data_IF_266390865923
#
_entry.id   IF_266390865923
#
_cell.length_a   1.000
_cell.length_b   1.000
_cell.length_c   1.000
_cell.angle_alpha   90.00
_cell.angle_beta   90.00
_cell.angle_gamma   90.00
#
_symmetry.space_group_name_H-M   'P 1'
#
loop_
_entity.id
_entity.type
_entity.pdbx_description
1 polymer ?
#
# COMPACT_ATOMS: atom_id res chain seq x y z
N UNK A 1 0.27 -20.19 15.58
CA UNK A 1 1.64 -18.96 15.37
C UNK A 1 1.27 -17.54 13.76
N UNK A 2 1.69 -17.93 12.52
CA UNK A 2 1.32 -17.34 11.71
C UNK A 2 -0.07 -16.46 11.75
N UNK A 3 -1.26 -17.09 11.69
CA UNK A 3 -2.64 -16.98 11.51
C UNK A 3 -2.97 -16.00 13.07
N UNK A 4 -2.33 -16.43 13.95
CA UNK A 4 -2.35 -15.77 15.06
C UNK A 4 -1.72 -13.92 15.29
N UNK A 5 -0.25 -14.25 14.76
CA UNK A 5 0.37 -12.90 14.43
C UNK A 5 -0.83 -11.99 13.24
N UNK A 6 -0.78 -12.49 12.19
CA UNK A 6 -1.87 -11.79 11.39
C UNK A 6 -3.28 -11.29 12.34
N UNK A 7 -3.93 -12.02 13.14
CA UNK A 7 -5.07 -11.70 13.43
C UNK A 7 -5.05 -10.48 14.34
N UNK A 8 -3.57 -10.97 15.18
CA UNK A 8 -3.54 -9.46 16.47
C UNK A 8 -3.05 -8.48 15.14
N UNK A 9 -2.45 -8.63 14.09
CA UNK A 9 -2.00 -7.49 13.47
C UNK A 9 -3.45 -6.57 12.97
N UNK A 10 -4.28 -7.21 12.66
CA UNK A 10 -5.23 -6.55 12.14
C UNK A 10 -6.20 -6.18 13.17
N UNK A 11 -6.44 -6.94 14.43
CA UNK A 11 -6.64 -6.08 15.18
C UNK A 11 -6.15 -4.85 15.69
N UNK A 12 -4.86 -4.31 15.71
CA UNK A 12 -4.55 -3.41 15.67
C UNK A 12 -4.26 -2.31 14.74
N UNK A 13 -4.96 -2.51 13.25
CA UNK A 13 -4.75 -1.75 12.45
C UNK A 13 -5.75 -0.52 12.46
N UNK A 14 -5.36 0.47 12.14
CA UNK A 14 -6.46 2.12 12.16
C UNK A 14 -6.60 2.04 10.86
N UNK A 15 -7.91 2.65 10.88
CA UNK A 15 -8.76 3.22 9.77
C UNK A 15 -7.63 4.22 8.19
N UNK A 16 -8.40 4.38 7.42
CA UNK A 16 -7.54 5.43 6.23
C UNK A 16 -7.75 6.38 6.99
N UNK A 17 -8.76 7.13 7.26
CA UNK A 17 -8.95 8.58 7.98
C UNK A 17 -8.01 8.57 9.18
N UNK A 18 -8.27 7.77 10.19
CA UNK A 18 -7.28 7.77 11.50
C UNK A 18 -5.78 7.62 10.74
N UNK A 19 -5.51 7.20 9.70
CA UNK A 19 -3.86 7.11 9.44
C UNK A 19 -3.67 9.15 8.59
N UNK A 20 -4.37 9.52 8.11
CA UNK A 20 -4.69 10.55 7.28
C UNK A 20 -4.70 11.63 8.50
N UNK A 21 -5.78 11.78 9.30
CA UNK A 21 -5.22 12.22 10.86
C UNK A 21 -4.27 12.67 11.50
N UNK A 22 -3.66 11.27 12.21
CA UNK A 22 -2.38 10.85 12.23
C UNK A 22 -1.52 11.78 11.53
N UNK A 23 -1.13 11.38 9.95
CA UNK A 23 -0.02 12.01 9.17
C UNK A 23 -0.62 13.85 9.30
N UNK A 24 -1.54 14.67 9.55
CA UNK A 24 -1.91 15.77 9.40
C UNK A 24 -1.39 16.32 10.96
N UNK A 25 -2.12 15.64 11.72
CA UNK A 25 -1.06 16.16 12.93
C UNK A 25 0.31 15.47 13.53
N UNK A 26 1.39 14.95 12.80
CA UNK A 26 2.47 14.76 12.30
C UNK A 26 2.88 15.98 11.92
N UNK A 27 2.58 16.54 10.68
CA UNK A 27 2.67 17.48 9.80
C UNK A 27 2.72 18.85 10.60
N UNK A 28 1.47 18.77 11.73
CA UNK A 28 1.55 20.38 12.42
C UNK A 28 2.58 20.33 13.75
N UNK A 29 3.03 18.72 14.05
CA UNK A 29 4.31 18.38 15.17
C UNK A 29 5.11 18.16 14.73
N UNK A 30 5.69 18.50 13.11
CA UNK A 30 6.99 18.39 12.69
C UNK A 30 7.65 17.22 13.09
N UNK A 31 7.04 15.77 12.97
CA UNK A 31 6.98 14.72 12.96
C UNK A 31 7.28 14.24 12.31
N UNK A 32 7.13 12.69 12.22
CA UNK A 32 7.22 11.24 11.19
C UNK A 32 6.59 10.27 12.38
N UNK A 33 5.69 9.59 11.50
CA UNK A 33 5.93 7.41 11.86
C UNK A 33 7.40 6.92 12.21
N UNK A 34 7.58 6.03 12.90
CA UNK A 34 8.52 5.69 13.08
C UNK A 34 9.49 6.26 14.22
N UNK A 35 10.48 4.94 15.13
CA UNK A 35 11.29 6.15 15.80
C UNK A 35 12.46 6.81 15.51
N UNK A 36 12.37 6.94 14.34
CA UNK A 36 13.65 7.74 13.68
C UNK A 36 12.80 9.45 13.06
N UNK A 37 13.36 10.08 14.21
CA UNK A 37 12.78 11.71 13.89
C UNK A 37 13.74 12.61 13.09
N UNK A 38 14.56 11.79 11.79
CA UNK A 38 14.82 12.81 11.01
C UNK A 38 14.11 14.11 10.23
N UNK A 39 15.07 15.26 10.03
CA UNK A 39 14.77 16.38 8.84
C UNK A 39 14.15 15.76 7.88
N UNK A 40 15.07 14.82 6.94
CA UNK A 40 13.85 14.30 5.72
C UNK A 40 13.38 13.42 5.86
N UNK A 41 12.92 12.37 6.86
CA UNK A 41 11.35 12.01 7.30
C UNK A 41 10.15 12.47 7.74
N UNK A 42 10.49 13.56 8.05
CA UNK A 42 9.47 15.13 8.70
C UNK A 42 9.42 15.70 7.25
N UNK A 43 10.55 16.07 6.18
CA UNK A 43 9.74 16.51 5.42
C UNK A 43 9.32 16.09 4.05
N UNK A 44 9.82 14.53 4.41
CA UNK A 44 8.84 13.60 3.70
C UNK A 44 7.22 13.17 3.79
N UNK A 45 7.22 13.33 5.19
CA UNK A 45 5.80 13.27 6.22
C UNK A 45 4.86 14.34 5.61
N UNK A 46 5.14 15.51 5.41
CA UNK A 46 4.94 16.91 5.51
C UNK A 46 4.93 16.70 3.85
N UNK A 47 5.24 16.53 2.84
CA UNK A 47 5.33 16.14 0.91
C UNK A 47 4.11 14.83 1.11
N UNK A 48 4.19 13.78 1.31
CA UNK A 48 3.80 12.80 1.54
C UNK A 48 1.52 12.93 1.45
N UNK A 49 1.84 13.65 2.69
CA UNK A 49 0.61 14.06 3.51
C UNK A 49 -0.11 15.24 2.14
N UNK A 50 0.54 16.14 1.17
CA UNK A 50 0.18 16.82 0.36
C UNK A 50 -0.07 15.91 -1.07
N UNK A 51 0.30 14.82 -1.57
CA UNK A 51 0.36 13.98 -2.59
C UNK A 51 -0.75 13.16 -2.04
N UNK A 52 -0.89 12.52 -1.07
CA UNK A 52 -2.27 11.87 -0.60
C UNK A 52 -3.38 12.81 -1.10
N UNK A 53 -3.40 13.67 -0.13
CA UNK A 53 -4.88 14.89 -0.35
C UNK A 53 -4.74 15.39 -1.71
N UNK A 54 -3.96 15.43 -2.85
CA UNK A 54 -4.24 15.72 -4.10
C UNK A 54 -4.75 14.31 -4.71
N UNK A 55 -4.57 12.96 -4.55
CA UNK A 55 -4.88 11.83 -4.75
C UNK A 55 -6.40 11.58 -4.19
N UNK A 56 -6.45 11.64 -3.52
CA UNK A 56 -8.09 12.12 -2.75
C UNK A 56 -8.93 12.18 -3.41
N UNK A 57 -8.73 13.56 -4.15
CA UNK A 57 -9.16 14.63 -5.00
C UNK A 57 -9.28 14.25 -6.42
N UNK A 58 -8.31 13.63 -6.56
CA UNK A 58 -8.37 13.52 -8.35
C UNK A 58 -8.06 11.85 -8.68
N UNK A 59 -8.07 10.76 -7.65
CA UNK A 59 -7.98 9.56 -7.95
C UNK A 59 -9.71 9.05 -8.60
N UNK A 60 -9.46 8.27 -9.41
CA UNK A 60 -10.64 7.24 -10.71
C UNK A 60 -10.49 6.51 -10.71
N UNK A 61 -10.91 5.47 -10.39
CA UNK A 61 -10.84 4.07 -10.29
C UNK A 61 -11.77 3.86 -11.44
N UNK A 62 -10.69 2.88 -12.82
CA UNK A 62 -11.97 3.44 -13.95
C UNK A 62 -13.08 2.28 -13.66
N UNK A 63 -14.34 2.49 -14.26
CA UNK A 63 -15.67 1.26 -13.72
C UNK A 63 -15.56 -0.31 -13.81
N UNK A 64 -14.03 -0.15 -15.63
CA UNK A 64 -14.22 -1.70 -15.41
C UNK A 64 -13.62 -2.51 -14.11
N UNK A 65 -12.71 -1.95 -14.35
CA UNK A 65 -11.40 -2.69 -12.99
C UNK A 65 -11.91 -2.44 -11.50
N UNK A 66 -13.14 -1.50 -11.35
CA UNK A 66 -14.07 -1.09 -10.22
C UNK A 66 -14.52 -2.38 -10.06
N UNK A 67 -15.71 -2.88 -11.17
CA UNK A 67 -16.27 -3.99 -10.83
C UNK A 67 -15.61 -4.86 -10.62
N UNK A 68 -14.17 -5.50 -11.17
CA UNK A 68 -13.41 -6.88 -10.39
C UNK A 68 -13.66 -6.65 -9.19
N UNK A 69 -13.45 -5.77 -8.38
CA UNK A 69 -13.66 -5.59 -6.55
C UNK A 69 -14.75 -5.54 -6.33
N UNK A 70 -16.26 -5.16 -7.12
CA UNK A 70 -17.38 -4.93 -6.35
C UNK A 70 -17.92 -6.98 -6.73
N UNK A 71 -17.29 -7.54 -7.20
CA UNK A 71 -17.99 -8.72 -7.62
C UNK A 71 -17.54 -9.72 -6.54
N UNK A 72 -16.57 -9.49 -5.77
CA UNK A 72 -15.85 -9.84 -4.64
C UNK A 72 -17.10 -10.55 -3.88
N UNK A 73 -17.45 -11.89 -3.53
CA UNK A 73 -18.49 -12.41 -2.54
C UNK A 73 -17.75 -12.31 -1.56
N UNK A 74 -16.59 -12.99 -1.38
CA UNK A 74 -16.09 -13.28 0.09
C UNK A 74 -15.68 -11.93 1.05
N UNK A 75 -15.90 -11.95 2.34
CA UNK A 75 -15.47 -10.59 3.25
C UNK A 75 -13.68 -10.74 2.83
N UNK A 76 -12.99 -10.11 2.72
CA UNK A 76 -11.62 -9.88 2.89
C UNK A 76 -11.15 -8.82 3.53
N UNK A 77 -9.93 -9.11 4.59
CA UNK A 77 -9.99 -7.86 5.22
C UNK A 77 -7.98 -7.40 3.96
N UNK A 78 -7.95 -6.36 4.00
CA UNK A 78 -6.96 -5.51 3.31
C UNK A 78 -5.86 -5.33 4.23
N UNK A 79 -4.77 -5.41 4.60
CA UNK A 79 -4.03 -4.72 5.87
C UNK A 79 -2.68 -4.68 5.10
N UNK A 80 -2.65 -2.81 5.21
CA UNK A 80 -1.29 -2.59 4.63
C UNK A 80 -0.22 -1.90 5.75
N UNK A 81 0.85 -2.37 5.83
CA UNK A 81 1.91 -2.19 6.48
C UNK A 81 2.80 -0.59 5.84
N UNK A 82 3.23 0.22 6.31
CA UNK A 82 3.06 1.38 5.42
C UNK A 82 4.03 2.43 6.70
N UNK A 83 4.66 3.87 6.24
CA UNK A 83 4.54 5.20 6.96
C UNK A 83 4.51 5.77 6.61
N UNK A 84 4.25 7.32 7.23
CA UNK A 84 3.98 8.21 6.65
C UNK A 84 5.32 9.24 6.30
N UNK A 85 6.56 8.81 6.26
CA UNK A 85 7.79 9.21 5.04
C UNK A 85 7.64 8.46 3.78
N UNK A 86 7.10 7.11 4.05
CA UNK A 86 7.29 6.25 2.52
C UNK A 86 6.67 6.68 1.41
N UNK A 87 7.24 7.49 0.58
CA UNK A 87 7.22 8.29 -0.87
C UNK A 87 6.04 6.72 -1.74
N UNK A 88 6.19 5.87 -2.22
CA UNK A 88 5.41 5.10 -2.67
C UNK A 88 3.89 4.31 -1.86
N UNK A 89 4.44 4.37 -0.34
CA UNK A 89 3.16 4.28 0.11
C UNK A 89 1.97 5.73 0.05
N UNK A 90 2.59 7.10 -0.18
CA UNK A 90 1.86 7.67 -0.05
C UNK A 90 1.27 8.08 -1.39
N UNK A 91 1.44 6.97 -2.88
CA UNK A 91 0.92 6.88 -4.06
C UNK A 91 -0.20 5.82 -3.74
N UNK A 92 0.47 4.82 -3.33
CA UNK A 92 -0.67 3.06 -3.15
C UNK A 92 -1.56 3.98 -1.88
N UNK A 93 -1.63 4.11 -0.65
CA UNK A 93 -2.86 4.01 -0.20
C UNK A 93 -3.88 4.50 -0.26
N UNK A 94 -3.88 6.01 -0.82
CA UNK A 94 -5.85 6.61 -1.26
C UNK A 94 -6.32 5.78 -2.19
N UNK A 95 -5.27 4.72 -3.49
CA UNK A 95 -5.78 3.77 -4.46
C UNK A 95 -6.55 3.00 -3.64
N UNK A 96 -6.12 2.22 -2.66
CA UNK A 96 -6.44 0.75 -1.90
C UNK A 96 -7.64 1.44 -1.09
N UNK A 97 -7.66 2.66 -0.27
CA UNK A 97 -9.06 3.27 0.51
C UNK A 97 -9.83 3.27 -0.87
N UNK A 98 -9.33 4.11 -1.70
CA UNK A 98 -10.65 4.05 -2.64
C UNK A 98 -11.26 2.80 -3.45
N UNK A 99 -10.61 2.12 -3.80
CA UNK A 99 -11.21 0.62 -3.96
C UNK A 99 -12.20 -0.08 -2.84
N UNK A 100 -11.40 0.02 -1.75
CA UNK A 100 -11.79 -0.64 -0.63
C UNK A 100 -13.68 -0.09 -0.44
N UNK A 101 -13.40 1.60 -0.45
CA UNK A 101 -15.05 2.32 -0.39
C UNK A 101 -15.62 2.18 -1.74
N UNK A 102 -15.20 1.13 -2.61
CA UNK A 102 -15.85 1.11 -3.80
C UNK A 102 -16.80 -0.61 -3.78
N UNK A 103 -15.94 -1.65 -2.57
CA UNK A 103 -16.18 -3.01 -2.52
C UNK A 103 -16.92 -3.33 -1.12
N UNK A 104 -18.20 -3.40 -0.89
CA UNK A 104 -18.51 -4.18 0.70
C UNK A 104 -17.50 -5.29 1.08
N UNK A 105 -17.17 -5.83 0.16
CA UNK A 105 -16.28 -7.35 0.54
C UNK A 105 -14.98 -6.58 1.27
N UNK A 106 -14.55 -5.62 1.31
CA UNK A 106 -12.97 -5.09 1.06
C UNK A 106 -13.04 -4.02 2.68
N UNK A 107 -12.05 -4.83 3.81
CA UNK A 107 -12.01 -4.13 5.30
C UNK A 107 -10.62 -3.39 4.58
N UNK A 108 -9.91 -2.64 4.94
CA UNK A 108 -8.91 -1.80 4.68
C UNK A 108 -8.17 -1.27 6.33
N UNK A 109 -7.37 -2.07 6.64
CA UNK A 109 -6.60 -1.55 7.61
C UNK A 109 -5.50 -0.90 7.26
N UNK A 110 -4.20 0.40 8.00
CA UNK A 110 -3.46 0.49 8.05
C UNK A 110 -2.73 0.31 9.21
N UNK A 111 -1.24 -0.22 8.93
CA UNK A 111 -0.33 -0.67 10.57
C UNK A 111 1.08 0.19 9.59
N UNK A 112 1.27 0.50 10.97
CA UNK A 112 2.84 0.93 11.00
C UNK A 112 3.83 0.36 10.95
N UNK A 113 4.64 0.38 9.48
CA UNK A 113 5.52 -0.92 9.63
C UNK A 113 6.66 -0.84 10.69
N UNK A 114 6.91 -0.07 11.14
CA UNK A 114 7.70 0.04 12.69
C UNK A 114 7.17 -0.38 13.84
N UNK A 115 6.15 -0.24 14.26
CA UNK A 115 5.18 -0.53 15.10
C UNK A 115 5.33 -2.32 14.94
N UNK A 116 4.78 -3.13 13.77
CA UNK A 116 4.86 -4.23 13.71
C UNK A 116 5.58 -4.85 13.42
N UNK A 117 6.71 -5.06 13.51
CA UNK A 117 8.02 -6.05 13.40
C UNK A 117 7.48 -7.28 12.82
N UNK A 118 6.71 -8.10 13.72
CA UNK A 118 6.56 -9.62 13.47
C UNK A 118 5.90 -9.89 12.06
N UNK A 119 4.68 -9.27 11.86
CA UNK A 119 3.78 -9.33 10.57
C UNK A 119 5.12 -8.46 9.66
N UNK A 120 5.95 -8.13 9.62
CA UNK A 120 6.11 -7.01 8.75
C UNK A 120 7.80 -8.16 7.96
N UNK A 121 8.16 -8.94 9.14
CA UNK A 121 8.93 -10.27 8.97
C UNK A 121 8.24 -11.11 8.54
N UNK A 122 6.95 -11.61 8.22
CA UNK A 122 6.43 -12.77 7.96
C UNK A 122 6.42 -12.54 5.89
N UNK A 123 6.86 -10.88 6.11
CA UNK A 123 5.82 -10.48 4.32
C UNK A 123 7.06 -9.69 3.53
N UNK A 124 8.34 -10.58 3.73
CA UNK A 124 9.79 -9.38 3.20
C UNK A 124 9.40 -9.57 1.89
N UNK A 125 9.87 -8.52 0.85
CA UNK A 125 10.26 -8.02 -0.46
C UNK A 125 11.77 -7.90 -0.48
N UNK A 126 12.03 -9.28 -1.40
CA UNK A 126 13.12 -9.57 -1.72
C UNK A 126 14.49 -9.93 -0.62
N UNK A 127 13.80 -10.68 0.99
CA UNK A 127 14.76 -9.97 2.15
C UNK A 127 14.41 -8.90 2.67
N UNK A 128 14.10 -7.88 2.22
CA UNK A 128 14.07 -6.39 2.87
C UNK A 128 12.64 -6.12 3.63
N UNK A 129 12.35 -5.48 4.65
CA UNK A 129 11.18 -4.75 4.92
C UNK A 129 10.77 -3.79 4.25
N UNK A 130 10.11 -4.01 3.11
CA UNK A 130 9.99 -3.33 1.96
C UNK A 130 8.40 -2.45 2.39
N UNK A 131 8.25 -1.29 1.85
CA UNK A 131 6.68 -0.80 2.47
C UNK A 131 6.20 0.29 0.98
N UNK A 132 5.21 0.26 1.39
CA UNK A 132 3.87 -0.50 1.01
C UNK A 132 3.66 -1.70 1.19
N UNK A 133 3.74 -2.09 1.99
CA UNK A 133 2.85 -4.25 1.78
C UNK A 133 1.90 -4.18 1.99
N UNK A 134 0.77 -4.70 1.09
CA UNK A 134 -0.34 -5.32 1.20
C UNK A 134 -0.54 -6.63 1.53
N UNK A 135 -1.16 -7.11 2.35
CA UNK A 135 -1.49 -8.33 2.65
C UNK A 135 -3.20 -8.54 2.53
N UNK A 136 -3.84 -9.67 1.37
CA UNK A 136 -5.39 -9.73 1.41
C UNK A 136 -5.28 -11.08 2.49
N UNK A 137 -6.73 -11.02 2.94
CA UNK A 137 -6.64 -12.46 4.02
C UNK A 137 -8.27 -12.28 4.13
N UNK A 138 -8.56 -13.79 4.03
CA UNK A 138 -9.84 -13.84 4.04
C UNK A 138 -10.23 -14.29 5.77
N UNK A 139 -11.70 -14.74 5.49
CA UNK A 139 -12.45 -14.06 7.37
C UNK A 139 -11.63 -15.27 8.47
N UNK A 140 -10.60 -16.22 8.18
CA UNK A 140 -10.20 -16.69 9.18
C UNK A 140 -8.43 -16.46 9.57
N UNK A 141 -8.16 -15.58 8.79
CA UNK A 141 -6.91 -15.17 9.15
C UNK A 141 -5.91 -15.41 7.88
N UNK A 142 -6.57 -16.95 6.88
CA UNK A 142 -5.40 -17.37 6.10
C UNK A 142 -5.58 -16.47 5.08
N UNK A 143 -3.69 -16.11 4.88
CA UNK A 143 -3.24 -15.32 3.42
C UNK A 143 -3.28 -15.76 2.06
N UNK A 144 -4.46 -14.74 1.04
CA UNK A 144 -5.00 -14.53 -0.16
C UNK A 144 -4.10 -14.53 -1.08
N UNK A 145 -3.51 -13.16 -0.77
CA UNK A 145 -2.43 -12.48 -1.83
C UNK A 145 -1.81 -11.70 -1.09
N UNK A 146 -0.62 -11.13 -1.52
CA UNK A 146 0.27 -10.12 -1.54
C UNK A 146 0.93 -9.15 -2.56
N UNK A 147 0.64 -7.72 -2.20
CA UNK A 147 1.40 -7.03 -3.03
C UNK A 147 2.42 -5.91 -2.79
N UNK A 148 3.26 -5.21 -3.62
CA UNK A 148 3.95 -4.03 -3.15
C UNK A 148 5.42 -4.60 -3.09
N UNK A 149 6.63 -3.81 -2.83
CA UNK A 149 6.19 -2.32 -2.64
C UNK A 149 5.56 -1.48 -3.50
N UNK A 150 5.76 -1.43 -4.83
CA UNK A 150 5.11 -0.83 -6.41
C UNK A 150 4.29 -1.64 -7.19
N UNK A 151 3.87 -1.13 -8.08
CA UNK A 151 3.20 -1.69 -9.01
C UNK A 151 4.60 -2.38 -9.57
N UNK A 152 4.40 -3.16 -10.63
CA UNK A 152 5.14 -4.05 -12.02
C UNK A 152 5.77 -2.69 -12.94
N UNK A 153 5.06 -2.26 -13.34
CA UNK A 153 5.49 -1.10 -13.89
C UNK A 153 6.66 -0.19 -13.52
N UNK A 154 6.73 0.58 -12.23
CA UNK A 154 6.98 0.85 -11.00
C UNK A 154 8.17 0.74 -10.75
N UNK A 155 7.98 -0.95 -10.70
CA UNK A 155 9.08 -1.82 -10.07
C UNK A 155 10.19 -2.32 -11.67
N UNK A 156 9.98 -2.26 -12.95
CA UNK A 156 10.36 -2.09 -14.04
C UNK A 156 10.94 -0.95 -14.04
N UNK A 157 10.36 0.55 -13.60
CA UNK A 157 11.36 1.50 -13.88
C UNK A 157 12.54 1.52 -13.00
N UNK A 158 12.31 1.14 -11.81
CA UNK A 158 13.70 1.19 -10.54
C UNK A 158 14.45 0.47 -11.47
N UNK A 159 14.21 -1.24 -11.79
CA UNK A 159 15.17 -2.07 -11.98
C UNK A 159 16.10 -1.57 -13.07
N UNK A 160 15.33 -1.09 -14.36
CA UNK A 160 16.15 -0.66 -15.12
C UNK A 160 16.74 0.63 -14.97
N UNK A 161 16.25 1.32 -14.20
CA UNK A 161 17.35 2.43 -14.10
C UNK A 161 18.71 2.55 -12.83
N UNK A 162 18.25 1.46 -11.93
CA UNK A 162 19.43 0.74 -11.36
C UNK A 162 20.55 -0.30 -12.15
N UNK A 163 19.90 -1.04 -12.89
CA UNK A 163 21.05 -1.57 -14.21
C UNK A 163 22.21 -0.73 -14.49
N UNK A 164 21.29 0.31 -14.87
CA UNK A 164 21.97 0.93 -15.69
C UNK A 164 23.06 2.24 -14.83
N UNK A 165 22.22 2.72 -13.82
CA UNK A 165 23.12 3.84 -12.97
C UNK A 165 23.54 3.44 -11.73
N UNK A 166 23.30 1.68 -11.30
CA UNK A 166 24.20 0.92 -9.90
C UNK A 166 22.99 1.40 -8.65
N UNK A 167 22.44 2.77 -8.83
CA UNK A 167 21.95 3.35 -7.34
C UNK A 167 20.71 4.15 -7.73
N UNK A 168 19.94 4.01 -6.97
CA UNK A 168 18.53 5.13 -6.81
C UNK A 168 19.33 6.36 -6.30
N UNK A 169 19.23 7.93 -6.80
CA UNK A 169 19.60 8.77 -6.84
C UNK A 169 18.38 10.04 -6.54
N UNK A 170 18.39 11.11 -6.53
CA UNK A 170 17.34 12.36 -6.57
C UNK A 170 17.28 12.30 -7.93
N UNK A 171 17.54 12.72 -8.62
CA UNK A 171 17.07 12.36 -10.58
C UNK A 171 15.98 11.71 -10.62
N UNK A 172 16.24 10.48 -10.29
CA UNK A 172 15.49 8.91 -10.44
C UNK A 172 14.22 9.56 -9.43
N UNK A 173 14.14 9.91 -8.28
CA UNK A 173 13.34 10.19 -7.26
C UNK A 173 12.39 10.99 -7.84
N UNK A 174 12.47 12.09 -8.42
CA UNK A 174 11.87 13.21 -8.98
C UNK A 174 11.39 12.94 -10.26
N UNK A 175 12.10 12.13 -11.24
CA UNK A 175 11.15 11.01 -12.34
C UNK A 175 9.95 10.55 -12.30
N UNK A 176 10.28 9.57 -10.74
CA UNK A 176 9.62 7.91 -10.56
C UNK A 176 8.10 9.63 -9.86
N UNK A 177 8.04 10.36 -9.03
CA UNK A 177 7.31 11.20 -8.81
C UNK A 177 6.59 12.06 -9.65
N UNK A 178 6.94 12.29 -11.31
CA UNK A 178 6.43 12.67 -12.58
C UNK A 178 5.97 11.44 -12.88
N UNK A 179 6.21 10.44 -12.96
CA UNK A 179 5.65 9.16 -13.40
C UNK A 179 4.70 8.95 -12.63
N UNK A 180 4.66 8.60 -11.23
CA UNK A 180 3.29 8.58 -10.77
C UNK A 180 1.84 9.74 -10.92
N UNK A 181 2.83 11.16 -11.07
CA UNK A 181 1.94 12.11 -11.52
C UNK A 181 0.90 12.09 -13.00
N UNK A 182 1.36 11.01 -13.21
CA UNK A 182 1.34 10.98 -14.63
C UNK A 182 0.28 9.80 -14.93
N UNK A 183 0.54 8.65 -14.25
CA UNK A 183 -0.21 7.02 -14.56
C UNK A 183 -1.42 6.86 -13.30
N UNK A 184 -1.26 8.32 -12.67
CA UNK A 184 -2.79 8.39 -11.77
C UNK A 184 -3.24 7.44 -10.99
N UNK A 185 -2.26 6.45 -10.94
CA UNK A 185 -2.71 5.65 -9.95
C UNK A 185 -3.26 4.22 -11.08
N UNK A 186 -3.46 4.48 -12.12
CA UNK A 186 -3.67 2.97 -13.17
C UNK A 186 -2.76 1.61 -12.74
N UNK A 187 -1.75 2.04 -13.30
CA UNK A 187 -0.76 0.82 -12.61
C UNK A 187 -0.96 0.03 -11.74
N UNK A 188 -1.09 0.71 -10.57
CA UNK A 188 -1.44 -0.08 -9.40
C UNK A 188 -3.05 -0.68 -9.38
N UNK A 189 -3.76 0.18 -9.90
CA UNK A 189 -4.95 -0.62 -9.86
C UNK A 189 -5.44 -1.92 -11.10
N UNK A 190 -4.67 -1.95 -12.30
CA UNK A 190 -4.24 -2.84 -12.72
C UNK A 190 -3.49 -4.06 -12.39
N UNK A 191 -2.38 -4.29 -11.35
CA UNK A 191 -1.77 -4.58 -10.31
C UNK A 191 -2.92 -5.63 -9.45
N UNK A 192 -3.60 -4.53 -9.26
CA UNK A 192 -4.81 -5.17 -7.83
C UNK A 192 -5.65 -6.26 -8.49
N UNK A 193 -6.22 -5.44 -9.35
CA UNK A 193 -7.30 -6.72 -10.37
C UNK A 193 -7.04 -7.78 -10.31
N UNK A 194 -5.49 -8.15 -11.08
CA UNK A 194 -4.90 -9.29 -11.41
C UNK A 194 -4.57 -10.05 -9.94
N UNK A 195 -4.11 -9.51 -9.07
CA UNK A 195 -4.11 -10.23 -7.94
C UNK A 195 -5.13 -10.68 -7.03
N UNK A 196 -6.80 -9.92 -7.43
CA UNK A 196 -7.55 -10.56 -7.08
C UNK A 196 -8.24 -11.46 -7.33
N UNK A 197 -8.31 -11.06 -9.07
CA UNK A 197 -8.80 -12.24 -10.20
C UNK A 197 -7.86 -13.72 -10.07
N UNK A 198 -6.40 -13.59 -9.53
CA UNK A 198 -5.81 -15.12 -9.41
C UNK A 198 -6.04 -15.38 -8.02
N UNK A 199 -6.60 -14.64 -6.90
CA UNK A 199 -6.82 -15.06 -6.02
C UNK A 199 -8.61 -15.91 -6.25
N UNK A 200 -9.12 -15.94 -6.88
CA UNK A 200 -10.46 -15.97 -7.28
C UNK A 200 -10.56 -17.76 -8.36
N UNK A 201 -9.36 -18.07 -9.40
CA UNK A 201 -9.13 -18.95 -9.77
C UNK A 201 -8.41 -20.18 -8.81
N UNK A 202 -7.79 -19.80 -7.74
CA UNK A 202 -7.27 -20.86 -6.94
C UNK A 202 -8.70 -20.96 -6.30
N UNK A 203 -9.89 -20.64 -5.65
CA UNK A 203 -10.83 -21.47 -5.21
C UNK A 203 -11.72 -22.59 -6.45
N UNK A 204 -11.44 -22.08 -7.89
CA UNK A 204 -12.14 -23.00 -8.42
C UNK A 204 -11.44 -24.28 -8.88
N UNK A 205 -10.05 -24.30 -8.35
CA UNK A 205 -9.74 -25.40 -8.89
C UNK A 205 -9.65 -26.40 -7.76
N UNK A 206 -10.51 -26.48 -6.77
CA UNK A 206 -10.78 -27.53 -5.82
C UNK A 206 -11.81 -27.95 -5.30
N UNK A 207 -12.89 -27.66 -6.14
CA UNK A 207 -14.22 -27.81 -6.39
C UNK A 207 -14.54 -28.77 -7.83
#
# INVERSE_FOLDING_TARGET
>A
MMNEIIKESIAKGISYVAYVELINRFVAEEKTTGAEQTKQRIDFTKLNASRMRRLDKTLIVPEQSKQVFLDLKEKQTWFVLIESWCADGAQTIPILNKIAEASPAIDLKVLLRDDNPEVMDLFLTNGTRSIPKLIIVDNDGNVLNTWGPRSQAATNLVLAYKKENGKIDDSFKKFLQVWYNKNKGEAIVEDLVKVVEDSLTLEKDFD
#
